data_IF_052291484193
#
_entry.id   IF_052291484193
#
_cell.length_a   1.000
_cell.length_b   1.000
_cell.length_c   1.000
_cell.angle_alpha   90.00
_cell.angle_beta   90.00
_cell.angle_gamma   90.00
#
_symmetry.space_group_name_H-M   'P 1'
#
loop_
_entity.id
_entity.type
_entity.pdbx_description
1 polymer ?
#
# COMPACT_ATOMS: atom_id res chain seq x y z
N UNK A 1 -21.80 -22.59 15.56
CA UNK A 1 -20.63 -21.95 15.15
C UNK A 1 -20.12 -22.96 13.89
N UNK A 2 -19.67 -22.75 12.91
CA UNK A 2 -19.06 -23.36 11.80
C UNK A 2 -17.48 -22.56 11.62
N UNK A 3 -17.02 -23.59 11.28
CA UNK A 3 -15.32 -23.02 10.70
C UNK A 3 -15.18 -23.56 9.68
N UNK A 4 -14.53 -23.21 8.98
CA UNK A 4 -14.07 -23.66 7.51
C UNK A 4 -12.46 -23.07 7.35
N UNK A 5 -11.92 -23.88 6.37
CA UNK A 5 -10.67 -23.03 6.18
C UNK A 5 -11.19 -22.73 4.62
N UNK A 6 -10.79 -21.68 3.68
CA UNK A 6 -11.00 -21.16 2.74
C UNK A 6 -9.64 -21.70 1.80
N UNK A 7 -9.63 -22.28 1.07
CA UNK A 7 -8.60 -22.31 -0.25
C UNK A 7 -7.82 -21.27 -0.38
N UNK A 8 -6.48 -21.09 -0.83
CA UNK A 8 -5.60 -20.07 -0.97
C UNK A 8 -6.73 -19.65 -2.59
N UNK A 9 -6.44 -18.61 -2.73
CA UNK A 9 -6.37 -17.54 -3.75
C UNK A 9 -5.51 -17.81 -4.90
N UNK A 10 -6.08 -18.32 -6.34
CA UNK A 10 -4.90 -18.24 -7.12
C UNK A 10 -4.86 -17.38 -7.83
N UNK A 11 -3.47 -16.39 -7.71
CA UNK A 11 -3.27 -15.91 -8.86
C UNK A 11 -2.69 -16.65 -10.79
N UNK A 12 -2.60 -15.36 -11.05
CA UNK A 12 -2.26 -15.54 -12.51
C UNK A 12 -1.43 -14.68 -12.98
N UNK A 13 -0.74 -15.60 -13.94
CA UNK A 13 0.42 -15.25 -14.23
C UNK A 13 0.77 -15.01 -15.93
N UNK A 14 1.89 -14.71 -16.25
CA UNK A 14 2.14 -15.21 -18.29
C UNK A 14 1.53 -16.20 -18.45
N UNK A 15 0.99 -16.15 -19.56
CA UNK A 15 0.38 -17.22 -20.76
C UNK A 15 -1.19 -18.02 -19.39
N UNK A 16 -1.62 -17.21 -18.86
CA UNK A 16 -2.39 -17.55 -17.61
C UNK A 16 -2.36 -18.12 -17.05
N UNK A 17 -1.52 -18.75 -16.67
CA UNK A 17 -0.61 -19.87 -15.82
C UNK A 17 -0.89 -19.33 -14.16
N UNK A 18 -1.15 -20.40 -13.19
CA UNK A 18 -1.81 -20.27 -12.06
C UNK A 18 -0.92 -20.87 -11.25
N UNK A 19 -0.77 -19.53 -9.94
CA UNK A 19 0.04 -20.41 -8.55
C UNK A 19 -0.47 -19.52 -7.40
N UNK A 20 -0.46 -19.81 -6.42
CA UNK A 20 -0.86 -19.15 -5.03
C UNK A 20 0.05 -18.53 -4.58
N UNK A 21 1.55 -18.66 -4.92
CA UNK A 21 2.63 -17.96 -4.36
C UNK A 21 3.07 -17.30 -5.26
N UNK A 22 2.71 -15.75 -5.20
CA UNK A 22 3.12 -14.75 -6.40
C UNK A 22 4.63 -14.84 -6.76
N UNK A 23 5.85 -15.19 -5.34
CA UNK A 23 7.14 -15.31 -5.96
C UNK A 23 7.60 -16.27 -6.98
N UNK A 24 7.18 -17.40 -6.61
CA UNK A 24 6.84 -18.64 -7.43
C UNK A 24 6.30 -18.07 -8.73
N UNK A 25 5.61 -17.79 -8.58
CA UNK A 25 4.00 -17.34 -10.12
C UNK A 25 5.44 -16.87 -10.95
N UNK A 26 5.93 -15.37 -11.08
CA UNK A 26 6.78 -14.40 -11.20
C UNK A 26 7.70 -15.34 -11.61
N UNK A 27 8.53 -16.14 -11.02
CA UNK A 27 9.92 -17.17 -10.93
C UNK A 27 9.34 -18.19 -12.26
N UNK A 28 8.54 -18.60 -12.25
CA UNK A 28 8.06 -19.55 -12.98
C UNK A 28 7.37 -19.04 -14.54
N UNK A 29 6.96 -18.43 -14.68
CA UNK A 29 5.79 -17.31 -15.64
C UNK A 29 5.58 -16.23 -16.19
N UNK A 30 6.08 -15.66 -15.52
CA UNK A 30 6.58 -13.88 -15.71
C UNK A 30 5.64 -13.43 -15.27
N UNK A 31 5.73 -11.75 -15.42
CA UNK A 31 3.95 -11.26 -15.11
C UNK A 31 3.04 -11.25 -15.65
N UNK A 32 1.51 -11.30 -14.88
CA UNK A 32 0.46 -11.65 -15.80
C UNK A 32 0.22 -10.81 -17.14
N UNK A 33 1.17 -9.56 -17.26
CA UNK A 33 0.58 -8.68 -18.91
C UNK A 33 1.98 -9.36 -19.44
N UNK A 34 2.95 -9.89 -19.32
CA UNK A 34 3.81 -10.60 -20.38
C UNK A 34 3.47 -10.90 -21.40
N UNK A 35 4.07 -10.36 -22.71
CA UNK A 35 3.77 -10.33 -24.10
C UNK A 35 2.63 -9.03 -24.33
N UNK A 36 1.71 -8.48 -23.54
CA UNK A 36 0.50 -7.71 -23.69
C UNK A 36 1.22 -6.22 -23.95
N UNK A 37 0.25 -5.32 -24.70
CA UNK A 37 0.53 -3.96 -25.41
C UNK A 37 0.66 -3.41 -23.93
N UNK A 38 1.91 -2.86 -23.56
CA UNK A 38 1.76 -1.70 -22.41
C UNK A 38 2.52 -2.50 -21.62
N UNK A 39 3.01 -3.53 -20.94
CA UNK A 39 3.79 -4.63 -20.32
C UNK A 39 5.33 -3.26 -20.36
N UNK A 40 5.84 -2.96 -19.30
CA UNK A 40 7.51 -2.21 -19.53
C UNK A 40 8.48 -3.62 -19.24
N UNK A 41 8.69 -3.44 -20.56
CA UNK A 41 9.94 -4.27 -21.13
C UNK A 41 11.66 -3.40 -20.17
N UNK A 42 11.22 -2.08 -20.11
CA UNK A 42 12.75 -0.77 -19.76
C UNK A 42 11.88 0.09 -18.99
N UNK A 43 11.94 0.14 -17.43
CA UNK A 43 11.45 1.47 -16.84
C UNK A 43 12.85 2.27 -16.64
N UNK A 44 12.74 3.46 -17.36
CA UNK A 44 13.31 4.49 -16.89
C UNK A 44 13.24 4.81 -15.41
N UNK A 45 14.83 4.47 -14.58
CA UNK A 45 14.05 5.29 -13.54
C UNK A 45 15.15 6.77 -13.03
N UNK A 46 14.50 7.60 -12.73
CA UNK A 46 14.96 8.95 -12.13
C UNK A 46 15.11 8.49 -10.26
N UNK A 47 16.85 9.31 -9.81
CA UNK A 47 17.73 9.02 -8.91
C UNK A 47 17.91 10.35 -8.49
N UNK A 48 16.99 10.87 -7.40
CA UNK A 48 17.10 11.47 -6.39
C UNK A 48 17.24 11.58 -5.06
N UNK A 49 18.99 12.19 -4.09
CA UNK A 49 19.45 12.08 -2.79
C UNK A 49 20.41 12.16 -2.53
N UNK A 50 21.53 12.08 -1.92
CA UNK A 50 22.95 12.13 -1.42
C UNK A 50 23.39 10.87 -2.65
N UNK A 51 24.82 11.65 -2.76
CA UNK A 51 25.79 11.11 -3.95
C UNK A 51 26.02 9.93 -3.73
N UNK A 52 26.72 9.64 -2.54
CA UNK A 52 27.10 8.14 -2.04
C UNK A 52 25.82 7.22 -1.67
N UNK A 53 24.63 7.38 -1.73
CA UNK A 53 23.11 6.76 -1.61
C UNK A 53 22.92 6.46 -2.77
N UNK A 54 22.90 7.49 -4.20
CA UNK A 54 22.33 6.95 -5.29
C UNK A 54 24.06 6.10 -6.39
N UNK A 55 25.08 6.22 -5.51
CA UNK A 55 26.14 5.22 -6.13
C UNK A 55 25.63 3.97 -5.32
N UNK A 56 25.21 3.68 -4.17
CA UNK A 56 24.45 2.57 -3.53
C UNK A 56 24.00 1.78 -4.18
N UNK A 57 22.38 2.80 -4.45
CA UNK A 57 21.21 2.13 -4.96
C UNK A 57 21.34 1.69 -6.92
N UNK A 58 22.34 2.68 -7.54
CA UNK A 58 22.55 2.07 -8.83
C UNK A 58 23.63 0.64 -8.85
N UNK A 59 24.75 0.47 -7.58
CA UNK A 59 25.16 -0.63 -7.41
C UNK A 59 24.62 -2.43 -7.19
N UNK A 60 23.45 -1.72 -6.24
CA UNK A 60 22.70 -2.69 -5.66
C UNK A 60 21.76 -3.28 -6.66
N UNK A 61 20.90 -2.02 -7.74
CA UNK A 61 19.66 -2.71 -8.86
C UNK A 61 20.62 -3.43 -10.12
N UNK A 62 21.94 -3.16 -10.06
CA UNK A 62 22.55 -3.98 -10.62
C UNK A 62 23.10 -4.72 -10.37
N UNK A 63 23.06 -5.56 -8.70
CA UNK A 63 23.33 -6.41 -8.48
C UNK A 63 22.21 -7.11 -8.77
N UNK A 64 20.94 -6.78 -7.96
CA UNK A 64 19.64 -6.96 -8.64
C UNK A 64 19.11 -7.80 -10.09
N UNK A 65 19.99 -7.72 -10.90
CA UNK A 65 19.98 -8.20 -12.09
C UNK A 65 20.25 -10.00 -12.16
N UNK A 66 20.79 -10.21 -11.64
CA UNK A 66 21.63 -11.66 -11.21
C UNK A 66 20.74 -12.27 -10.08
N UNK A 67 20.53 -13.68 -10.03
CA UNK A 67 20.19 -14.62 -8.79
C UNK A 67 20.39 -14.10 -7.40
N UNK A 68 19.44 -13.90 -6.20
CA UNK A 68 19.87 -13.76 -5.27
C UNK A 68 19.47 -15.26 -4.02
N UNK A 69 20.17 -15.41 -3.84
CA UNK A 69 19.88 -17.01 -2.52
C UNK A 69 18.42 -16.82 -1.85
N UNK A 70 18.38 -17.61 -1.41
CA UNK A 70 17.49 -17.78 -0.53
C UNK A 70 18.13 -17.77 1.16
N UNK A 71 17.36 -16.82 1.85
CA UNK A 71 17.67 -16.75 3.27
C UNK A 71 18.20 -18.46 3.81
N UNK A 72 17.39 -19.38 3.95
CA UNK A 72 17.25 -20.43 4.61
C UNK A 72 16.89 -21.68 3.88
N UNK A 73 17.96 -22.38 3.43
CA UNK A 73 17.66 -23.81 2.43
C UNK A 73 16.57 -24.81 3.14
N UNK A 74 16.77 -24.90 4.44
CA UNK A 74 15.70 -25.39 5.36
C UNK A 74 14.30 -25.15 4.72
N UNK A 75 13.84 -23.93 4.38
CA UNK A 75 12.87 -22.92 4.66
C UNK A 75 12.34 -22.83 2.97
N UNK A 76 12.95 -23.02 1.78
CA UNK A 76 12.99 -22.69 0.83
C UNK A 76 11.35 -21.69 0.59
N UNK A 77 10.57 -21.64 1.05
CA UNK A 77 9.46 -20.93 0.40
C UNK A 77 9.09 -20.05 1.67
N UNK A 78 9.12 -19.84 2.67
CA UNK A 78 9.44 -18.61 3.80
C UNK A 78 10.37 -17.58 3.09
N UNK A 79 11.63 -17.83 2.68
CA UNK A 79 12.78 -17.15 1.99
C UNK A 79 12.91 -16.70 0.68
N UNK A 80 12.03 -17.43 -0.60
CA UNK A 80 12.50 -18.14 -1.70
C UNK A 80 13.65 -17.06 -2.38
N UNK A 81 14.53 -17.30 -2.62
CA UNK A 81 14.80 -16.36 -3.75
C UNK A 81 14.72 -15.73 -4.90
N UNK A 82 15.64 -14.57 -4.88
CA UNK A 82 15.16 -14.14 -6.37
C UNK A 82 16.06 -14.11 -7.30
N UNK A 83 15.09 -14.91 -8.22
CA UNK A 83 15.87 -15.07 -10.11
C UNK A 83 16.56 -14.03 -10.01
N UNK A 84 17.17 -13.06 -9.65
CA UNK A 84 17.18 -11.71 -10.98
C UNK A 84 16.01 -11.04 -11.60
N UNK A 85 16.23 -9.67 -11.83
CA UNK A 85 15.41 -9.07 -12.92
C UNK A 85 15.97 -8.42 -14.21
N UNK A 86 16.05 -8.79 -15.40
CA UNK A 86 16.58 -8.76 -16.47
C UNK A 86 15.10 -8.81 -17.29
N UNK A 87 15.46 -8.86 -19.23
CA UNK A 87 14.71 -8.69 -19.85
C UNK A 87 14.12 -10.22 -20.13
N UNK A 88 15.02 -11.21 -19.71
CA UNK A 88 14.54 -12.34 -19.72
C UNK A 88 14.07 -13.66 -18.83
N UNK A 89 14.39 -12.87 -17.58
CA UNK A 89 14.01 -13.21 -15.88
C UNK A 89 12.97 -12.40 -14.85
N UNK A 90 12.70 -12.91 -13.96
CA UNK A 90 11.87 -12.41 -13.43
C UNK A 90 10.75 -12.11 -13.90
N UNK A 91 10.86 -10.53 -13.41
CA UNK A 91 9.44 -9.50 -14.37
C UNK A 91 9.76 -8.96 -15.76
N UNK A 92 10.74 -9.82 -16.28
CA UNK A 92 11.05 -9.64 -17.90
C UNK A 92 11.17 -7.96 -18.08
N UNK A 93 11.93 -7.37 -17.11
CA UNK A 93 12.22 -5.93 -17.58
C UNK A 93 13.45 -5.43 -17.20
N UNK A 94 13.83 -4.66 -17.48
CA UNK A 94 15.53 -4.08 -17.21
C UNK A 94 15.30 -2.85 -16.82
N UNK A 95 15.73 -2.21 -15.55
CA UNK A 95 15.82 -0.95 -14.94
C UNK A 95 16.97 -0.12 -15.44
N UNK A 96 16.81 0.68 -16.03
CA UNK A 96 17.73 1.92 -16.58
C UNK A 96 17.88 2.98 -15.79
N UNK A 97 19.38 3.46 -15.98
CA UNK A 97 19.50 5.16 -15.21
C UNK A 97 19.99 5.74 -16.42
N UNK A 98 20.11 7.07 -16.57
CA UNK A 98 20.81 7.97 -17.06
C UNK A 98 21.47 9.00 -16.22
N UNK A 99 22.86 9.40 -16.23
CA UNK A 99 23.48 10.06 -15.41
C UNK A 99 22.89 11.75 -15.37
N UNK A 100 22.30 12.10 -16.59
CA UNK A 100 21.34 12.81 -16.34
C UNK A 100 20.24 13.19 -15.97
N UNK A 101 19.40 12.28 -15.28
CA UNK A 101 18.47 11.50 -14.61
C UNK A 101 19.06 11.42 -13.09
N UNK A 102 19.83 11.46 -12.51
CA UNK A 102 20.58 11.44 -10.85
C UNK A 102 21.21 12.84 -11.17
N UNK A 103 20.02 12.89 -9.39
CA UNK A 103 20.04 14.54 -9.11
C UNK A 103 20.40 14.34 -7.73
N UNK A 104 21.67 14.71 -7.57
CA UNK A 104 22.38 14.96 -6.27
C UNK A 104 21.75 16.18 -5.21
N UNK A 105 21.08 15.46 -3.96
CA UNK A 105 20.62 17.48 -2.99
C UNK A 105 21.68 17.55 -2.45
N UNK A 106 22.10 18.73 -2.68
CA UNK A 106 23.32 19.30 -2.30
C UNK A 106 23.59 19.10 -0.58
N UNK A 107 24.76 18.48 -0.25
CA UNK A 107 25.11 18.24 0.94
C UNK A 107 25.18 19.53 2.02
N UNK A 108 25.51 20.43 1.42
CA UNK A 108 25.27 21.74 2.43
C UNK A 108 23.79 22.39 2.75
N UNK A 109 22.67 21.68 1.89
CA UNK A 109 21.47 21.96 2.00
C UNK A 109 20.77 20.49 2.85
N UNK A 110 21.42 19.79 2.66
CA UNK A 110 21.11 18.58 4.16
C UNK A 110 21.71 18.80 5.51
N UNK A 111 22.90 19.83 5.59
CA UNK A 111 23.54 19.60 6.45
C UNK A 111 22.67 20.96 7.41
N UNK A 112 22.29 21.81 6.41
CA UNK A 112 21.47 23.10 6.80
C UNK A 112 20.08 22.60 7.10
N UNK A 113 19.31 21.79 6.43
CA UNK A 113 18.27 21.43 7.14
C UNK A 113 18.19 20.37 8.65
N UNK A 114 19.19 19.93 8.25
CA UNK A 114 19.65 18.86 9.64
C UNK A 114 19.82 19.43 10.70
N UNK A 115 20.37 20.56 10.71
CA UNK A 115 20.88 22.05 12.09
C UNK A 115 19.17 22.66 12.28
N UNK A 116 18.31 22.34 11.86
CA UNK A 116 17.02 22.95 12.19
C UNK A 116 16.27 21.91 13.20
N UNK A 117 15.37 22.19 14.23
CA UNK A 117 14.72 21.43 14.73
C UNK A 117 13.23 20.80 14.66
N UNK A 118 13.15 19.74 14.61
CA UNK A 118 11.61 19.05 14.23
C UNK A 118 11.20 19.46 12.99
N UNK A 119 10.11 19.87 13.01
CA UNK A 119 9.20 20.17 11.74
C UNK A 119 10.09 21.14 10.50
N UNK A 120 10.65 21.65 11.10
CA UNK A 120 11.43 22.84 10.38
C UNK A 120 12.54 22.06 9.43
N UNK A 121 13.37 20.82 10.31
CA UNK A 121 14.37 19.93 9.64
C UNK A 121 13.28 19.44 8.59
N UNK A 122 12.43 18.73 9.04
CA UNK A 122 11.37 18.12 7.60
C UNK A 122 11.28 18.75 6.44
N UNK A 123 10.89 19.99 6.77
CA UNK A 123 9.87 21.06 5.74
C UNK A 123 11.38 21.30 4.92
N UNK A 124 12.54 21.81 5.15
CA UNK A 124 13.79 22.03 4.80
C UNK A 124 13.88 20.97 3.92
N UNK A 125 13.92 19.94 4.59
CA UNK A 125 14.71 18.83 4.12
C UNK A 125 13.56 18.21 2.57
N UNK A 126 12.54 18.11 2.90
CA UNK A 126 11.79 18.17 1.69
C UNK A 126 11.71 19.10 0.66
N UNK A 127 11.87 20.30 0.93
CA UNK A 127 11.85 21.38 -0.34
C UNK A 127 13.42 21.23 -0.61
N UNK A 128 14.70 20.84 -0.19
CA UNK A 128 15.49 20.79 -1.24
C UNK A 128 15.38 19.09 -2.23
N UNK A 129 14.96 18.09 -1.32
CA UNK A 129 14.33 17.48 -2.64
C UNK A 129 13.53 17.71 -3.89
N UNK A 130 12.64 18.81 -3.04
CA UNK A 130 11.70 18.78 -4.30
C UNK A 130 11.87 19.51 -5.07
N UNK A 131 12.84 20.68 -5.36
CA UNK A 131 13.47 21.24 -6.40
C UNK A 131 14.23 20.10 -7.05
N UNK A 132 14.70 19.35 -6.57
CA UNK A 132 15.66 18.37 -7.54
C UNK A 132 14.61 17.22 -8.29
N UNK A 133 13.36 17.20 -7.53
CA UNK A 133 12.15 16.03 -7.85
C UNK A 133 11.60 17.06 -9.08
N UNK A 134 11.05 18.61 -8.99
CA UNK A 134 10.91 18.87 -10.08
C UNK A 134 11.03 19.04 -11.14
N UNK A 135 13.21 19.03 -11.25
CA UNK A 135 13.64 19.25 -12.48
C UNK A 135 13.88 18.53 -13.07
N UNK A 136 13.69 17.14 -12.35
CA UNK A 136 13.52 15.72 -13.62
C UNK A 136 12.51 15.33 -13.76
N UNK A 137 11.22 16.05 -12.61
CA UNK A 137 9.97 15.56 -13.49
C UNK A 137 9.36 16.66 -14.98
N UNK A 138 9.88 17.85 -15.06
CA UNK A 138 9.59 18.69 -16.75
C UNK A 138 10.39 18.21 -17.44
N UNK A 139 11.17 17.50 -17.28
CA UNK A 139 12.31 16.51 -18.57
C UNK A 139 11.03 15.32 -19.29
N UNK A 140 10.36 14.43 -18.38
CA UNK A 140 9.14 13.38 -18.89
C UNK A 140 10.07 12.18 -19.18
N UNK A 141 11.19 12.13 -19.04
CA UNK A 141 12.51 11.23 -19.35
C UNK A 141 12.22 9.87 -19.00
N UNK A 142 11.86 9.84 -17.69
CA UNK A 142 11.36 8.56 -16.03
C UNK A 142 10.28 8.08 -16.30
N UNK A 143 10.07 6.41 -15.79
CA UNK A 143 8.84 6.28 -15.63
C UNK A 143 8.52 6.30 -14.19
N UNK A 144 9.85 6.12 -13.08
CA UNK A 144 9.79 5.95 -11.58
C UNK A 144 10.56 7.07 -11.23
N UNK A 145 10.54 7.57 -10.58
CA UNK A 145 11.43 8.44 -9.58
C UNK A 145 11.90 7.85 -7.91
N UNK A 146 13.32 7.22 -7.51
CA UNK A 146 13.26 6.75 -6.79
C UNK A 146 14.40 7.87 -5.72
N UNK A 147 13.48 8.31 -4.85
CA UNK A 147 14.35 8.79 -3.66
C UNK A 147 15.32 8.01 -2.48
N UNK A 148 16.61 8.42 -2.61
CA UNK A 148 17.31 7.91 -1.55
C UNK A 148 16.92 8.65 -0.16
N UNK A 149 16.04 8.06 0.79
CA UNK A 149 15.86 9.51 1.86
C UNK A 149 17.39 9.15 3.00
N UNK A 150 17.50 10.46 2.94
CA UNK A 150 18.59 11.19 3.82
C UNK A 150 18.69 9.86 5.29
N UNK A 151 19.70 10.04 5.67
CA UNK A 151 19.95 9.08 7.06
C UNK A 151 20.38 10.13 8.14
N UNK A 152 20.35 11.21 7.73
CA UNK A 152 20.42 12.43 8.84
C UNK A 152 19.16 12.64 9.65
N UNK A 153 18.43 12.33 8.86
CA UNK A 153 16.79 12.84 9.62
C UNK A 153 15.91 11.29 10.56
N UNK A 154 16.08 11.82 11.60
CA UNK A 154 14.86 10.93 12.46
C UNK A 154 13.61 10.89 12.40
N UNK A 155 13.16 9.98 11.49
CA UNK A 155 11.38 10.35 11.76
C UNK A 155 11.07 10.29 12.94
N UNK A 156 11.06 11.16 13.02
CA UNK A 156 10.18 11.37 14.62
C UNK A 156 8.73 10.26 14.53
N UNK A 157 9.14 9.15 15.14
CA UNK A 157 7.81 8.18 14.93
C UNK A 157 7.03 8.64 16.09
N UNK A 158 5.89 8.55 16.04
CA UNK A 158 4.89 8.62 16.82
C UNK A 158 5.76 8.03 18.09
N UNK A 159 5.48 8.93 19.19
CA UNK A 159 5.46 8.63 20.58
C UNK A 159 4.42 8.67 20.74
N UNK A 160 3.39 7.50 20.72
CA UNK A 160 2.36 6.61 21.11
C UNK A 160 2.95 7.20 22.48
N UNK A 161 1.87 8.15 22.95
CA UNK A 161 1.56 9.20 24.39
C UNK A 161 2.21 7.40 25.29
N UNK A 162 3.27 7.72 26.20
CA UNK A 162 3.22 6.48 27.19
C UNK A 162 2.18 5.88 27.32
N UNK A 163 1.80 4.38 27.19
CA UNK A 163 0.71 4.14 28.18
C UNK A 163 0.64 4.67 29.51
N UNK A 164 -0.46 5.30 29.88
CA UNK A 164 -0.68 5.76 31.87
C UNK A 164 -0.41 4.58 32.12
N UNK A 165 0.83 3.80 32.63
CA UNK A 165 0.51 3.30 34.01
C UNK A 165 -0.36 3.64 34.69
N UNK A 166 -0.85 2.35 35.46
CA UNK A 166 -2.18 2.48 36.15
C UNK A 166 -1.82 3.56 37.38
N UNK A 167 -2.37 4.35 37.16
CA UNK A 167 -2.52 5.44 38.48
C UNK A 167 -4.19 6.15 38.60
N UNK A 168 -4.63 5.66 39.21
CA UNK A 168 -6.25 5.72 39.59
C UNK A 168 -6.62 7.09 40.29
N UNK A 169 -7.14 8.19 39.22
CA UNK A 169 -7.63 9.14 39.98
C UNK A 169 -7.91 9.95 39.22
N UNK A 170 -9.32 10.91 38.59
CA UNK A 170 -9.48 11.92 37.94
C UNK A 170 -9.36 12.39 36.39
N UNK A 171 -10.13 11.62 36.05
CA UNK A 171 -10.76 12.38 34.82
C UNK A 171 -11.29 13.64 34.46
N UNK A 172 -9.86 14.27 34.24
CA UNK A 172 -10.50 15.62 33.59
C UNK A 172 -9.21 15.13 32.42
N UNK A 173 -9.75 14.73 31.11
CA UNK A 173 -8.97 14.60 30.09
C UNK A 173 -8.70 15.83 29.16
N UNK A 174 -8.09 17.12 29.47
CA UNK A 174 -7.75 18.13 28.55
C UNK A 174 -7.25 17.47 27.31
N UNK A 175 -7.67 17.24 25.88
CA UNK A 175 -7.42 16.97 24.95
C UNK A 175 -6.70 17.87 24.24
N UNK A 176 -5.61 16.94 24.58
CA UNK A 176 -4.32 17.88 23.87
C UNK A 176 -4.36 17.49 22.16
N UNK A 177 -3.92 18.87 21.87
CA UNK A 177 -4.13 19.16 20.76
C UNK A 177 -3.08 18.03 19.27
N UNK A 178 -3.10 16.95 18.87
CA UNK A 178 -2.81 16.05 18.36
C UNK A 178 -2.04 17.18 17.41
N UNK A 179 -0.67 17.49 17.69
CA UNK A 179 0.55 18.34 16.57
C UNK A 179 0.60 17.18 15.77
N UNK A 180 0.64 17.85 14.42
CA UNK A 180 1.34 17.16 13.42
C UNK A 180 2.37 17.00 13.13
N UNK A 181 2.68 16.03 13.60
CA UNK A 181 4.15 15.89 13.74
C UNK A 181 4.76 15.19 11.88
N UNK A 182 5.72 16.49 11.39
CA UNK A 182 5.73 16.10 9.83
C UNK A 182 6.53 14.85 9.99
N UNK A 183 6.48 13.93 8.87
CA UNK A 183 7.05 12.37 8.28
C UNK A 183 7.21 13.11 7.28
N UNK A 184 8.82 13.25 6.69
CA UNK A 184 9.44 13.23 5.56
C UNK A 184 8.78 12.41 4.35
N UNK A 185 8.69 11.33 4.34
CA UNK A 185 7.65 10.24 3.19
C UNK A 185 6.39 10.64 3.17
N UNK A 186 5.85 11.42 4.46
CA UNK A 186 4.10 11.52 3.91
C UNK A 186 3.83 12.89 3.12
N UNK A 187 5.07 13.85 3.99
CA UNK A 187 4.97 15.46 3.13
C UNK A 187 5.81 15.29 1.89
N UNK A 188 6.46 14.35 1.55
CA UNK A 188 7.22 14.50 0.56
C UNK A 188 6.43 14.17 -0.70
N UNK A 189 6.00 12.80 -0.41
CA UNK A 189 4.67 12.59 -1.20
C UNK A 189 3.45 13.67 -1.58
N UNK A 190 3.23 13.80 -0.61
CA UNK A 190 2.16 14.92 -0.46
C UNK A 190 2.24 15.81 -1.36
N UNK A 191 3.18 16.50 -1.27
CA UNK A 191 3.92 17.33 -2.07
C UNK A 191 4.50 17.08 -3.87
N UNK A 192 4.89 15.94 -3.84
CA UNK A 192 5.62 15.44 -5.20
C UNK A 192 4.52 14.72 -6.80
N UNK A 193 3.17 14.54 -5.69
CA UNK A 193 1.88 14.27 -6.32
C UNK A 193 1.44 15.06 -7.17
N UNK A 194 1.96 16.33 -7.11
CA UNK A 194 1.64 17.27 -8.34
C UNK A 194 2.28 17.25 -9.15
N UNK A 195 3.48 16.30 -9.55
CA UNK A 195 4.58 15.74 -10.49
C UNK A 195 3.94 14.95 -11.91
N UNK A 196 2.98 14.18 -11.34
CA UNK A 196 2.68 12.93 -12.11
C UNK A 196 3.21 12.18 -12.24
N UNK A 197 4.69 12.00 -11.08
CA UNK A 197 5.44 10.81 -11.18
C UNK A 197 5.16 10.09 -10.07
N UNK A 198 5.64 8.80 -10.25
CA UNK A 198 5.53 7.83 -9.22
C UNK A 198 6.63 7.83 -8.58
N UNK A 199 6.85 7.86 -6.56
CA UNK A 199 7.83 7.84 -6.29
C UNK A 199 8.02 6.17 -5.71
N UNK A 200 9.35 5.70 -5.67
CA UNK A 200 9.86 4.96 -4.71
C UNK A 200 10.94 5.65 -3.60
N UNK A 201 10.35 5.45 -2.50
CA UNK A 201 11.76 6.49 -1.64
C UNK A 201 12.08 5.05 -0.77
N UNK A 202 13.31 5.16 -0.53
CA UNK A 202 14.16 4.12 0.04
C UNK A 202 15.52 4.90 0.85
N UNK A 203 15.06 4.08 1.58
CA UNK A 203 15.80 3.55 3.23
C UNK A 203 17.47 3.00 3.13
N UNK A 204 18.68 3.29 3.46
CA UNK A 204 19.79 2.75 3.33
C UNK A 204 20.47 1.40 3.41
N UNK A 205 19.39 1.07 4.21
CA UNK A 205 19.54 -0.32 5.16
C UNK A 205 18.65 -1.07 4.00
N UNK A 206 17.85 -0.59 3.16
CA UNK A 206 17.36 -1.15 1.67
C UNK A 206 18.52 -1.85 1.12
N UNK A 207 19.21 -1.29 0.32
CA UNK A 207 20.49 -1.64 -0.02
C UNK A 207 22.07 -2.01 0.92
N UNK A 208 22.19 -1.44 1.72
CA UNK A 208 23.37 -1.50 2.22
C UNK A 208 23.28 -2.38 3.23
N UNK A 209 23.96 -3.25 3.95
CA UNK A 209 24.18 -4.55 5.02
C UNK A 209 24.91 -3.78 6.30
N UNK A 210 25.44 -2.84 5.88
CA UNK A 210 26.30 -1.98 7.17
C UNK A 210 25.34 -1.01 7.95
N UNK A 211 24.07 -0.46 6.91
CA UNK A 211 23.25 0.50 8.01
C UNK A 211 22.14 -0.04 8.67
N UNK A 212 22.06 0.43 9.45
CA UNK A 212 21.27 -0.40 10.20
C UNK A 212 19.71 0.33 10.48
N UNK A 213 18.69 -1.67 10.18
CA UNK A 213 17.18 -0.73 10.17
C UNK A 213 16.64 -0.12 10.85
N UNK A 214 15.21 0.31 10.77
CA UNK A 214 14.76 1.03 11.16
C UNK A 214 14.54 0.61 12.76
N UNK A 215 14.16 1.83 13.91
CA UNK A 215 14.43 1.10 15.23
C UNK A 215 12.20 0.08 15.52
N UNK A 216 12.68 -0.83 16.02
CA UNK A 216 11.87 -1.76 16.10
C UNK A 216 11.33 -2.63 14.68
N UNK A 217 11.87 -2.58 14.16
CA UNK A 217 12.43 -3.50 12.65
C UNK A 217 12.83 -3.80 12.82
N UNK A 218 13.74 -5.61 12.41
CA UNK A 218 13.98 -6.75 11.49
C UNK A 218 15.20 -6.39 10.36
N UNK A 219 15.91 -6.31 10.16
CA UNK A 219 16.30 -6.42 8.68
C UNK A 219 15.70 -7.72 8.01
N UNK A 220 15.22 -7.50 6.98
CA UNK A 220 14.42 -8.62 5.57
C UNK A 220 15.70 -9.10 5.40
N UNK A 221 15.85 -10.04 4.68
CA UNK A 221 16.95 -10.69 3.71
C UNK A 221 16.78 -10.00 2.48
N UNK A 222 18.06 -10.15 1.93
CA UNK A 222 18.66 -9.41 0.45
C UNK A 222 17.45 -9.99 -0.58
N UNK A 223 16.64 -10.91 -0.98
CA UNK A 223 15.85 -11.75 -1.46
C UNK A 223 14.69 -11.05 -1.20
N UNK A 224 14.17 -10.77 -0.34
CA UNK A 224 12.77 -10.60 0.27
C UNK A 224 12.95 -9.33 -0.38
N UNK A 225 13.81 -8.47 -0.25
CA UNK A 225 14.52 -5.77 0.16
C UNK A 225 14.03 -6.23 -1.73
N UNK A 226 14.76 -7.24 -2.50
CA UNK A 226 14.97 -6.94 -3.91
C UNK A 226 13.25 -7.43 -4.58
N UNK A 227 12.98 -8.10 -4.07
CA UNK A 227 11.28 -9.14 -4.19
C UNK A 227 10.46 -7.45 -4.47
N UNK A 228 10.50 -7.21 -3.05
CA UNK A 228 9.10 -5.97 -2.65
C UNK A 228 9.71 -5.10 -3.67
N UNK A 229 10.98 -4.75 -3.69
CA UNK A 229 11.48 -3.45 -4.53
C UNK A 229 11.00 -3.18 -5.73
N UNK A 230 11.28 -4.48 -7.14
CA UNK A 230 10.97 -4.86 -7.93
C UNK A 230 9.84 -5.24 -8.68
N UNK A 231 8.70 -6.03 -7.90
CA UNK A 231 7.57 -5.70 -7.88
C UNK A 231 6.59 -4.32 -7.32
N UNK A 232 7.36 -3.52 -6.54
CA UNK A 232 6.58 -2.22 -6.21
C UNK A 232 7.33 -1.27 -7.51
N UNK A 233 8.25 -1.32 -8.38
CA UNK A 233 8.62 -0.52 -9.26
C UNK A 233 8.08 -0.99 -10.65
N UNK A 234 7.94 -2.20 -10.95
CA UNK A 234 6.96 -2.83 -12.04
C UNK A 234 5.73 -2.26 -12.10
N UNK A 235 4.85 -2.64 -11.02
CA UNK A 235 3.84 -1.67 -11.13
C UNK A 235 3.88 -0.26 -11.20
N UNK A 236 4.63 0.19 -10.39
CA UNK A 236 4.94 2.00 -10.42
C UNK A 236 4.70 2.28 -12.35
N UNK A 237 5.82 1.47 -12.78
CA UNK A 237 5.54 1.65 -13.82
C UNK A 237 4.38 1.62 -15.24
N UNK A 238 3.22 1.16 -14.26
CA UNK A 238 2.06 0.77 -15.09
C UNK A 238 2.14 -0.71 -15.22
N UNK A 239 3.41 -2.02 -14.89
CA UNK A 239 2.89 -3.16 -15.06
C UNK A 239 2.07 -3.59 -14.80
N UNK A 240 1.69 -4.84 -14.73
CA UNK A 240 1.07 -6.00 -13.54
C UNK A 240 1.22 -7.05 -13.32
N UNK A 241 1.91 -7.07 -12.16
CA UNK A 241 3.05 -8.42 -11.81
C UNK A 241 2.05 -10.05 -11.96
N UNK A 242 1.08 -9.83 -11.23
CA UNK A 242 0.41 -10.19 -11.32
C UNK A 242 -1.43 -9.72 -10.72
N UNK A 243 -2.28 -11.29 -11.02
CA UNK A 243 -3.48 -10.77 -10.90
C UNK A 243 -4.43 -11.94 -9.95
N UNK A 244 -6.00 -11.89 -9.92
CA UNK A 244 -6.77 -12.41 -9.04
C UNK A 244 -7.48 -13.57 -10.39
N UNK A 245 -7.46 -14.88 -10.36
CA UNK A 245 -8.20 -15.09 -11.25
C UNK A 245 -9.74 -14.76 -11.49
N UNK A 246 -10.07 -14.72 -12.42
CA UNK A 246 -11.68 -14.14 -12.73
C UNK A 246 -11.94 -15.87 -13.45
N UNK A 247 -13.42 -15.97 -13.23
CA UNK A 247 -13.84 -17.35 -14.08
C UNK A 247 -15.16 -16.33 -14.81
N UNK A 248 -15.57 -17.13 -15.91
CA UNK A 248 -16.56 -16.19 -16.42
C UNK A 248 -18.17 -16.13 -15.95
N UNK A 249 -18.38 -16.82 -14.81
CA UNK A 249 -18.92 -17.14 -14.17
C UNK A 249 -19.68 -15.45 -13.28
N UNK A 250 -18.21 -15.38 -12.99
CA UNK A 250 -18.24 -13.59 -11.71
C UNK A 250 -18.58 -12.52 -12.25
N UNK A 251 -19.27 -12.16 -11.81
CA UNK A 251 -19.87 -10.56 -11.98
C UNK A 251 -19.24 -9.63 -12.16
N UNK A 252 -19.63 -8.75 -12.91
CA UNK A 252 -18.44 -7.84 -12.91
C UNK A 252 -18.42 -6.65 -11.83
N UNK A 253 -17.63 -6.81 -10.96
CA UNK A 253 -17.36 -6.18 -9.64
C UNK A 253 -17.22 -4.67 -9.67
N UNK A 254 -17.68 -4.07 -8.85
CA UNK A 254 -16.92 -2.83 -8.67
C UNK A 254 -16.65 -2.87 -7.17
N UNK A 255 -15.49 -2.38 -6.61
CA UNK A 255 -14.72 -3.03 -5.24
C UNK A 255 -14.75 -1.09 -4.71
N UNK A 256 -15.29 -1.10 -4.23
CA UNK A 256 -14.88 0.68 -3.17
C UNK A 256 -14.43 1.00 -1.89
N UNK A 257 -13.43 1.24 -1.68
CA UNK A 257 -12.99 0.92 -0.21
C UNK A 257 -13.08 2.45 0.46
N UNK A 258 -13.96 2.37 1.21
CA UNK A 258 -13.96 4.21 2.16
C UNK A 258 -13.50 4.52 3.36
N UNK A 259 -12.60 5.57 3.45
CA UNK A 259 -11.78 5.91 4.36
C UNK A 259 -12.11 7.10 4.63
N UNK A 260 -11.56 7.81 5.42
CA UNK A 260 -11.68 8.94 6.14
C UNK A 260 -10.64 9.80 7.28
N UNK A 261 -9.76 10.44 6.58
CA UNK A 261 -8.94 11.43 6.75
C UNK A 261 -9.81 12.88 7.58
N UNK A 262 -8.92 13.28 8.47
CA UNK A 262 -8.74 14.86 9.16
C UNK A 262 -8.67 15.81 8.12
N UNK A 263 -8.95 16.56 8.12
CA UNK A 263 -8.90 18.32 6.77
C UNK A 263 -7.48 18.86 8.45
N UNK A 264 -6.75 19.37 8.13
CA UNK A 264 -5.76 19.88 8.64
C UNK A 264 -6.03 21.62 9.21
N UNK A 265 -7.42 21.63 9.01
CA UNK A 265 -8.19 23.30 9.45
C UNK A 265 -8.52 22.76 10.82
N UNK A 266 -8.84 24.28 11.40
CA UNK A 266 -9.26 23.88 13.06
C UNK A 266 -10.71 23.78 13.11
N UNK A 267 -11.65 23.55 12.27
CA UNK A 267 -12.57 22.97 12.29
C UNK A 267 -12.75 21.38 11.59
N UNK A 268 -11.90 20.42 12.44
CA UNK A 268 -11.53 19.33 12.20
C UNK A 268 -12.95 18.31 11.73
N UNK A 269 -13.41 18.36 10.52
CA UNK A 269 -14.17 17.82 9.58
C UNK A 269 -13.37 16.71 9.43
N UNK A 270 -13.71 15.57 9.58
CA UNK A 270 -13.57 14.39 8.66
C UNK A 270 -14.06 14.16 7.37
N UNK A 271 -13.24 14.05 5.98
CA UNK A 271 -13.22 14.18 5.06
C UNK A 271 -13.57 12.80 4.23
N UNK A 272 -14.58 11.85 3.87
CA UNK A 272 -14.53 10.70 3.05
C UNK A 272 -13.96 10.82 1.69
N UNK A 273 -13.21 9.80 1.39
CA UNK A 273 -12.40 9.14 -0.07
C UNK A 273 -12.36 7.95 -0.46
N UNK A 274 -13.49 7.60 -1.32
CA UNK A 274 -13.66 6.52 -1.96
C UNK A 274 -12.97 5.97 -2.56
N UNK A 275 -11.80 4.50 -2.73
CA UNK A 275 -10.69 4.22 -3.64
C UNK A 275 -11.66 3.20 -4.50
N UNK A 276 -12.04 3.60 -5.69
CA UNK A 276 -12.70 2.84 -6.49
C UNK A 276 -11.27 1.96 -7.26
N UNK A 277 -11.86 0.33 -7.27
CA UNK A 277 -10.86 -0.55 -8.24
C UNK A 277 -12.06 -0.96 -9.21
N UNK A 278 -11.52 -1.68 -10.24
CA UNK A 278 -12.16 -2.71 -10.80
C UNK A 278 -11.61 -3.84 -10.59
N UNK A 279 -12.48 -4.94 -11.66
CA UNK A 279 -11.89 -6.41 -11.42
C UNK A 279 -10.76 -6.78 -11.99
N UNK A 280 -9.84 -5.54 -12.02
CA UNK A 280 -8.50 -5.94 -13.03
C UNK A 280 -7.25 -5.44 -11.61
N UNK A 281 -8.24 -4.60 -10.45
CA UNK A 281 -6.97 -3.82 -9.37
C UNK A 281 -7.02 -2.39 -9.85
N UNK A 282 -7.26 -1.88 -11.28
CA UNK A 282 -7.14 -0.61 -11.57
C UNK A 282 -8.16 0.00 -10.78
N UNK A 283 -7.36 1.12 -10.26
CA UNK A 283 -8.01 2.24 -9.44
C UNK A 283 -8.18 3.35 -9.34
N UNK A 284 -9.53 4.11 -9.09
CA UNK A 284 -9.47 5.76 -9.43
C UNK A 284 -9.80 6.58 -8.29
N UNK A 285 -9.59 7.15 -7.59
CA UNK A 285 -9.40 8.04 -6.46
C UNK A 285 -11.37 8.85 -6.59
N UNK A 286 -11.86 9.23 -6.15
CA UNK A 286 -13.01 9.87 -5.83
C UNK A 286 -13.43 10.56 -4.48
N UNK A 287 -13.58 11.91 -4.12
CA UNK A 287 -13.94 12.45 -3.00
C UNK A 287 -15.33 12.22 -2.45
N UNK A 288 -15.51 11.95 -1.42
CA UNK A 288 -17.03 12.31 -0.78
C UNK A 288 -16.95 13.67 -0.37
N UNK A 289 -18.48 13.40 0.25
CA UNK A 289 -19.06 14.45 1.44
C UNK A 289 -18.29 14.54 2.70
N UNK A 290 -18.48 15.45 3.35
CA UNK A 290 -18.07 15.70 4.92
C UNK A 290 -18.50 14.36 5.72
N UNK A 291 -17.57 13.99 6.07
CA UNK A 291 -17.97 13.52 7.64
C UNK A 291 -18.31 13.61 9.26
N UNK A 292 -19.06 12.81 9.32
CA UNK A 292 -19.52 13.17 10.50
C UNK A 292 -19.18 12.39 11.60
N UNK A 293 -18.44 12.70 12.89
CA UNK A 293 -18.44 11.47 13.90
C UNK A 293 -19.52 11.55 14.73
N UNK A 294 -19.80 10.29 15.16
CA UNK A 294 -21.11 9.48 15.52
C UNK A 294 -21.25 10.01 17.02
N UNK A 295 -21.70 10.18 17.87
CA UNK A 295 -21.60 10.77 19.44
C UNK A 295 -21.57 8.95 19.77
N UNK A 296 -22.08 8.35 19.23
CA UNK A 296 -22.70 6.69 20.24
C UNK A 296 -21.59 6.23 19.73
N UNK A 297 -21.00 6.18 18.92
CA UNK A 297 -19.37 5.05 18.34
C UNK A 297 -18.01 5.69 18.67
N UNK A 298 -18.20 6.94 18.12
CA UNK A 298 -17.13 7.34 17.88
C UNK A 298 -15.99 7.35 16.65
N UNK A 299 -17.26 7.17 15.22
CA UNK A 299 -16.65 6.49 14.21
C UNK A 299 -16.93 7.58 13.20
N UNK A 300 -16.59 8.01 12.14
CA UNK A 300 -16.92 8.58 11.02
C UNK A 300 -17.91 8.41 10.25
N UNK A 301 -19.13 8.77 9.67
CA UNK A 301 -19.97 8.94 9.17
C UNK A 301 -20.65 9.57 8.19
N UNK A 302 -20.67 8.81 6.71
CA UNK A 302 -21.82 9.88 6.08
C UNK A 302 -23.26 9.84 6.24
N UNK A 303 -23.93 11.09 5.90
CA UNK A 303 -24.99 11.01 5.70
C UNK A 303 -25.80 10.60 4.47
N UNK A 304 -27.16 9.96 4.45
CA UNK A 304 -27.34 9.23 3.44
C UNK A 304 -27.30 9.88 2.03
N UNK A 305 -27.51 11.29 1.94
CA UNK A 305 -27.48 12.27 0.58
C UNK A 305 -25.77 12.22 0.17
N UNK A 306 -24.91 12.00 0.74
CA UNK A 306 -23.87 12.21 0.98
C UNK A 306 -23.30 10.97 0.29
N UNK A 307 -23.59 9.50 1.28
CA UNK A 307 -23.44 8.38 0.52
C UNK A 307 -23.73 7.43 -0.09
N UNK A 308 -24.98 8.45 -1.00
CA UNK A 308 -25.81 8.30 -2.07
C UNK A 308 -24.59 9.03 -3.26
N UNK A 309 -24.67 10.41 -3.06
CA UNK A 309 -23.73 10.83 -4.08
C UNK A 309 -22.17 10.35 -4.25
N UNK A 310 -21.47 10.23 -3.20
CA UNK A 310 -20.62 9.12 -3.34
C UNK A 310 -20.47 7.70 -4.27
N UNK A 311 -21.06 6.90 -3.86
CA UNK A 311 -21.57 5.67 -4.49
C UNK A 311 -22.03 6.05 -6.46
N UNK A 312 -22.89 7.21 -6.60
CA UNK A 312 -23.30 7.60 -8.21
C UNK A 312 -21.93 8.10 -8.70
N UNK A 313 -21.18 8.54 -7.64
CA UNK A 313 -19.92 9.21 -8.57
C UNK A 313 -19.01 8.38 -8.87
N UNK A 314 -19.21 7.34 -8.27
CA UNK A 314 -17.97 6.19 -8.03
C UNK A 314 -18.43 5.27 -9.70
N UNK A 315 -19.78 4.52 -9.33
CA UNK A 315 -20.29 4.29 -10.79
C UNK A 315 -20.34 5.04 -11.82
N UNK A 316 -20.68 6.36 -12.35
CA UNK A 316 -19.94 6.97 -12.87
C UNK A 316 -19.02 7.30 -13.41
N UNK A 317 -17.59 6.94 -12.73
CA UNK A 317 -15.84 6.79 -12.81
C UNK A 317 -16.06 5.39 -13.51
N UNK A 318 -16.78 4.46 -13.20
CA UNK A 318 -16.63 2.86 -13.53
C UNK A 318 -17.30 2.99 -15.13
N UNK A 319 -17.85 3.32 -15.09
CA UNK A 319 -18.90 3.50 -16.13
C UNK A 319 -18.17 4.48 -17.95
N UNK A 320 -17.26 5.29 -17.16
CA UNK A 320 -17.12 6.29 -17.99
C UNK A 320 -15.47 5.77 -18.40
N UNK A 321 -14.94 4.42 -17.86
CA UNK A 321 -13.71 4.27 -17.92
C UNK A 321 -14.39 2.28 -18.74
N UNK A 322 -14.97 1.70 -18.53
CA UNK A 322 -15.50 0.62 -19.36
C UNK A 322 -16.31 0.58 -19.72
N UNK A 323 -17.10 1.73 -19.70
CA UNK A 323 -18.66 1.57 -20.90
C UNK A 323 -20.01 0.98 -20.46
N UNK A 324 -19.92 0.44 -19.55
CA UNK A 324 -20.67 -0.08 -18.85
C UNK A 324 -21.04 -0.12 -17.19
N UNK A 325 -22.08 -0.01 -16.46
CA UNK A 325 -22.32 -0.38 -15.13
C UNK A 325 -21.72 -2.02 -14.75
N UNK A 326 -21.51 -2.10 -13.27
CA UNK A 326 -20.98 -3.44 -12.74
C UNK A 326 -22.34 -3.43 -12.52
N UNK A 327 -22.38 -4.90 -12.58
CA UNK A 327 -23.60 -5.78 -11.54
C UNK A 327 -23.61 -5.71 -10.21
N UNK A 328 -22.46 -5.91 -10.07
CA UNK A 328 -22.11 -5.88 -8.25
C UNK A 328 -21.59 -4.87 -8.31
N UNK A 329 -21.46 -4.30 -7.14
CA UNK A 329 -20.97 -3.32 -5.70
C UNK A 329 -20.30 -4.09 -4.63
N UNK A 330 -19.20 -4.04 -4.43
CA UNK A 330 -18.97 -4.39 -2.69
C UNK A 330 -18.11 -2.90 -2.19
N UNK A 331 -18.31 -2.99 -1.16
CA UNK A 331 -18.26 -1.60 -0.55
C UNK A 331 -17.37 -1.67 0.94
N UNK A 332 -16.04 -1.53 1.32
CA UNK A 332 -15.11 -2.24 2.12
C UNK A 332 -15.20 -0.44 3.26
N UNK A 333 -15.36 -0.50 4.27
CA UNK A 333 -14.76 -0.04 5.30
C UNK A 333 -14.26 -0.11 6.50
N UNK A 334 -13.56 0.53 7.12
CA UNK A 334 -12.85 0.20 8.53
C UNK A 334 -13.99 0.52 9.90
N UNK A 335 -15.04 1.28 9.38
CA UNK A 335 -15.74 1.88 10.12
C UNK A 335 -17.43 0.93 10.38
N UNK A 336 -18.52 0.49 10.88
CA UNK A 336 -19.28 -0.13 10.95
C UNK A 336 -20.22 0.72 10.29
N UNK A 337 -21.27 0.34 8.83
CA UNK A 337 -21.96 1.04 8.71
C UNK A 337 -23.38 1.51 9.20
N UNK A 338 -24.07 2.76 9.63
CA UNK A 338 -24.98 3.05 10.22
C UNK A 338 -26.08 3.19 9.03
N UNK A 339 -27.28 3.66 9.61
CA UNK A 339 -28.72 3.46 8.96
C UNK A 339 -28.63 4.30 7.60
N UNK A 340 -27.88 5.47 7.80
CA UNK A 340 -27.90 6.73 6.73
C UNK A 340 -26.77 5.88 5.98
N UNK A 341 -25.94 5.52 5.94
CA UNK A 341 -25.16 4.94 5.29
C UNK A 341 -25.68 3.86 4.69
N UNK A 342 -26.40 2.82 4.89
CA UNK A 342 -26.89 1.68 4.13
C UNK A 342 -28.16 2.45 3.25
N UNK A 343 -28.83 3.42 3.83
CA UNK A 343 -29.90 4.00 3.16
C UNK A 343 -29.36 4.75 1.56
N UNK A 344 -28.31 5.35 2.05
CA UNK A 344 -27.72 6.21 1.02
C UNK A 344 -27.45 5.36 -0.27
N UNK A 345 -26.81 4.09 0.36
CA UNK A 345 -25.52 3.57 -0.61
C UNK A 345 -26.68 2.84 -1.57
N UNK A 346 -27.99 1.91 -0.44
CA UNK A 346 -28.58 1.13 -1.09
C UNK A 346 -30.17 2.04 -2.33
N UNK A 347 -29.94 3.22 -1.85
CA UNK A 347 -30.47 4.43 -3.11
C UNK A 347 -29.67 4.50 -3.95
N UNK A 348 -28.58 4.84 -3.77
CA UNK A 348 -27.75 4.64 -5.00
C UNK A 348 -27.68 3.21 -5.66
N UNK A 349 -27.31 2.33 -5.44
CA UNK A 349 -27.56 0.73 -6.34
C UNK A 349 -28.96 0.51 -6.80
N UNK A 350 -30.15 0.91 -6.00
CA UNK A 350 -31.72 0.93 -6.69
C UNK A 350 -31.92 2.34 -8.17
N UNK A 351 -31.49 3.08 -8.13
CA UNK A 351 -31.07 4.39 -9.01
C UNK A 351 -30.35 3.56 -10.05
N UNK A 352 -29.50 2.74 -10.01
CA UNK A 352 -28.67 2.28 -10.97
C UNK A 352 -28.91 0.83 -11.27
N UNK A 353 -29.96 0.21 -10.62
CA UNK A 353 -30.95 -0.81 -11.21
C UNK A 353 -29.55 -1.86 -10.91
N UNK A 354 -28.22 -1.57 -10.15
CA UNK A 354 -27.19 -2.86 -9.57
C UNK A 354 -27.87 -4.10 -9.35
N UNK A 355 -27.13 -5.39 -9.78
CA UNK A 355 -27.84 -6.80 -9.17
C UNK A 355 -27.88 -7.31 -7.93
N UNK A 356 -26.68 -6.80 -7.24
CA UNK A 356 -26.05 -6.95 -5.89
C UNK A 356 -24.87 -5.30 -5.52
N UNK A 357 -25.73 -5.30 -3.89
CA UNK A 357 -24.82 -4.05 -3.12
C UNK A 357 -23.97 -5.03 -1.95
N UNK A 358 -22.99 -5.09 -2.27
CA UNK A 358 -22.62 -5.76 -0.44
C UNK A 358 -21.72 -4.22 0.62
N UNK A 359 -21.97 -4.15 1.80
CA UNK A 359 -21.27 -3.61 2.67
C UNK A 359 -20.78 -4.03 3.67
N UNK A 360 -19.42 -4.35 3.54
CA UNK A 360 -18.38 -4.87 4.21
C UNK A 360 -17.85 -4.23 5.36
N UNK A 361 -18.06 -4.26 6.24
CA UNK A 361 -17.17 -3.81 7.43
C UNK A 361 -16.10 -4.81 7.87
N UNK A 362 -14.24 -3.92 7.58
CA UNK A 362 -13.75 -4.65 7.47
C UNK A 362 -12.61 -4.40 9.15
N UNK A 363 -12.38 -5.08 10.10
CA UNK A 363 -11.81 -4.26 11.22
C UNK A 363 -10.71 -5.55 12.15
N UNK A 364 -9.94 -5.06 12.72
CA UNK A 364 -9.24 -6.19 13.31
C UNK A 364 -9.63 -7.00 14.50
N UNK A 365 -9.79 -7.83 14.89
CA UNK A 365 -10.57 -8.45 15.93
C UNK A 365 -9.37 -8.38 17.27
N UNK A 366 -9.69 -6.98 18.21
CA UNK A 366 -8.55 -7.16 19.15
C UNK A 366 -9.66 -8.19 20.29
N UNK A 367 -10.59 -8.88 20.57
CA UNK A 367 -11.41 -9.79 21.48
C UNK A 367 -11.50 -10.78 21.22
N UNK A 368 -10.94 -11.34 19.60
CA UNK A 368 -11.44 -12.54 19.21
C UNK A 368 -9.84 -13.80 19.17
N UNK A 369 -9.62 -14.55 19.99
CA UNK A 369 -8.46 -15.07 19.67
C UNK A 369 -8.84 -16.66 19.21
N UNK A 370 -8.18 -16.96 17.95
CA UNK A 370 -8.27 -18.56 17.32
C UNK A 370 -6.68 -19.63 17.70
N UNK A 371 -7.14 -20.71 18.68
CA UNK A 371 -6.45 -21.80 18.39
C UNK A 371 -6.51 -22.87 17.82
N UNK A 372 -5.21 -23.54 17.08
CA UNK A 372 -5.60 -24.91 17.05
C UNK A 372 -4.68 -25.91 18.07
N UNK A 373 -5.44 -26.97 18.35
CA UNK A 373 -4.29 -27.77 19.15
C UNK A 373 -2.74 -28.10 18.36
N UNK A 374 -2.01 -27.89 19.53
CA UNK A 374 -0.27 -27.37 19.42
C UNK A 374 0.40 -26.43 19.34
N UNK A 375 1.49 -25.99 19.12
CA UNK A 375 2.03 -25.11 18.97
C UNK A 375 2.05 -24.18 17.33
N UNK A 376 0.98 -24.78 16.92
CA UNK A 376 1.01 -23.90 15.37
C UNK A 376 0.25 -23.06 15.41
N UNK A 377 0.09 -22.19 14.77
CA UNK A 377 -1.17 -21.09 14.43
C UNK A 377 -1.99 -21.75 13.73
N UNK A 378 -3.17 -21.08 14.03
CA UNK A 378 -4.35 -21.40 13.00
C UNK A 378 -3.64 -21.39 11.36
N UNK A 379 -4.41 -21.92 10.57
CA UNK A 379 -4.22 -22.09 9.41
C UNK A 379 -5.02 -20.54 8.33
N UNK A 380 -4.15 -19.99 7.84
CA UNK A 380 -4.04 -19.05 6.73
C UNK A 380 -5.40 -19.24 6.36
N UNK A 381 -6.24 -18.40 6.11
CA UNK A 381 -8.18 -18.80 5.37
C UNK A 381 -9.11 -19.41 6.22
N UNK A 382 -8.29 -19.51 7.40
CA UNK A 382 -9.39 -20.20 8.40
C UNK A 382 -10.32 -19.19 8.97
N UNK A 383 -11.88 -19.58 8.16
CA UNK A 383 -12.85 -18.83 8.70
C UNK A 383 -14.31 -19.07 9.85
N UNK A 384 -14.81 -18.32 10.55
CA UNK A 384 -15.29 -18.72 11.32
C UNK A 384 -16.96 -17.99 11.67
N UNK A 385 -17.56 -18.78 11.57
CA UNK A 385 -18.69 -17.61 11.44
C UNK A 385 -19.54 -17.77 12.79
N UNK A 386 -19.66 -16.44 13.53
CA UNK A 386 -19.91 -15.63 14.48
C UNK A 386 -21.59 -15.71 14.58
N UNK A 387 -22.22 -14.64 13.90
CA UNK A 387 -23.56 -15.07 13.29
C UNK A 387 -23.80 -14.49 11.44
N UNK A 388 -24.91 -14.35 11.45
CA UNK A 388 -25.46 -14.28 9.91
C UNK A 388 -24.74 -13.18 9.12
N UNK A 389 -23.95 -12.10 9.95
CA UNK A 389 -23.57 -10.98 9.48
C UNK A 389 -22.33 -11.09 9.99
N UNK A 390 -21.61 -11.59 10.87
CA UNK A 390 -20.31 -11.98 11.75
C UNK A 390 -19.33 -12.61 11.26
N UNK A 391 -18.04 -12.57 10.74
CA UNK A 391 -17.54 -13.52 10.70
C UNK A 391 -16.01 -13.17 10.76
N UNK A 392 -15.06 -14.03 11.18
CA UNK A 392 -13.79 -14.31 11.74
C UNK A 392 -12.93 -14.84 10.14
N UNK A 393 -11.70 -13.98 10.05
CA UNK A 393 -10.84 -14.85 9.03
C UNK A 393 -9.60 -14.91 9.22
N UNK A 394 -8.94 -15.43 9.68
CA UNK A 394 -7.22 -15.42 10.15
C UNK A 394 -6.38 -15.20 8.62
N UNK A 395 -5.93 -14.20 8.40
CA UNK A 395 -5.32 -13.92 7.35
C UNK A 395 -3.47 -13.65 7.27
N UNK A 396 -2.89 -13.99 8.61
CA UNK A 396 -1.66 -13.97 8.82
C UNK A 396 -0.81 -15.64 8.31
N UNK A 397 0.23 -15.73 7.86
CA UNK A 397 0.58 -16.53 7.90
C UNK A 397 1.50 -16.63 9.13
N UNK A 398 1.52 -17.92 10.12
CA UNK A 398 2.46 -17.49 11.34
C UNK A 398 3.08 -18.73 10.80
N UNK A 399 4.66 -18.87 10.82
CA UNK A 399 6.17 -19.77 10.44
C UNK A 399 6.32 -19.36 11.98
N UNK A 400 6.01 -20.85 12.46
CA UNK A 400 6.66 -21.56 14.06
C UNK A 400 7.59 -21.96 12.92
N UNK A 401 9.35 -21.24 13.44
CA UNK A 401 10.42 -22.00 13.32
C UNK A 401 10.77 -23.16 14.45
N UNK A 402 9.99 -23.38 14.81
CA UNK A 402 9.90 -24.55 16.33
C UNK A 402 8.89 -25.35 16.21
N UNK A 403 8.81 -26.20 14.80
CA UNK A 403 7.98 -27.27 14.71
C UNK A 403 8.72 -28.38 13.95
N UNK A 404 9.77 -28.81 14.50
CA UNK A 404 9.86 -30.53 14.55
C UNK A 404 9.62 -31.09 15.54
#
# INVERSE_FOLDING_TARGET
MQIDVLNEPELEFGGGQRHVDPRFGISAYGPADLGLDGAPSTIRLGLVGPRDHLDGIRRWIDRCRQPIDAKDAKYPHLFPAFPGCDTEVGLFTTLTFADRNCREVSPRALEQAAALPGELAVKAMVDAYMDELEAIAEDNRVDVIVVARPDTLDDVHLAAAPKPEDDDTSRRRSRATASVIANFHDLLKARALRLGKPLQILRRSTWDESAPPPPRRSRQDEATRAWNLHVALYYKAGGVPWRLRRTSTDLPTCYVGISFYRTASADALDTAVAHIFNERGDGVIVRGGTAHVSRDDKQPHLLAADAKNLLLNALAVYKREHRTLPARVAIHKSSRFNPDEVDGFSAAADDRELYALDLIWITNSEDALLFRPGAAPPLRGTFMTLSATEHLVYTKEAYSAKLQ
#
